data_IF_320875109570
#
_entry.id   IF_320875109570
#
_cell.length_a   1.000
_cell.length_b   1.000
_cell.length_c   1.000
_cell.angle_alpha   90.00
_cell.angle_beta   90.00
_cell.angle_gamma   90.00
#
_symmetry.space_group_name_H-M   'P 1'
#
loop_
_entity.id
_entity.type
_entity.pdbx_description
1 polymer ?
#
# COMPACT_ATOMS: atom_id res chain seq x y z
N UNK A 1 26.87 20.64 67.95
CA UNK A 1 25.55 20.72 67.37
C UNK A 1 24.35 20.47 68.49
N UNK A 2 23.62 21.51 68.67
CA UNK A 2 22.21 20.96 69.56
C UNK A 2 21.29 20.63 68.78
N UNK A 3 20.40 19.85 70.01
CA UNK A 3 19.44 18.54 69.19
C UNK A 3 18.71 19.72 68.46
N UNK A 4 18.33 20.69 68.18
CA UNK A 4 17.56 21.55 67.20
C UNK A 4 18.22 21.64 65.83
N UNK A 5 19.66 21.74 65.94
CA UNK A 5 20.23 21.67 64.22
C UNK A 5 20.38 20.71 63.65
N UNK A 6 20.37 19.35 64.68
CA UNK A 6 20.28 17.91 64.23
C UNK A 6 18.66 17.57 63.93
N UNK A 7 18.14 17.68 64.45
CA UNK A 7 16.27 17.89 63.84
C UNK A 7 15.84 18.31 62.47
N UNK A 8 16.65 19.89 62.84
CA UNK A 8 16.80 20.65 61.21
C UNK A 8 17.08 19.76 60.22
N UNK A 9 18.35 19.34 60.35
CA UNK A 9 19.15 18.93 59.36
C UNK A 9 18.43 17.67 59.15
N UNK A 10 17.78 16.76 59.81
CA UNK A 10 16.85 15.70 59.50
C UNK A 10 15.93 16.22 58.38
N UNK A 11 15.34 17.26 58.83
CA UNK A 11 13.69 17.39 58.54
C UNK A 11 14.35 17.89 57.11
N UNK A 12 15.13 18.88 56.34
CA UNK A 12 15.75 19.20 55.57
C UNK A 12 16.01 18.00 54.50
N UNK A 13 16.88 17.03 55.12
CA UNK A 13 17.24 15.80 54.52
C UNK A 13 16.05 15.37 53.80
N UNK A 14 14.86 15.27 54.82
CA UNK A 14 13.64 14.54 54.55
C UNK A 14 12.93 15.26 53.12
N UNK A 15 13.01 16.67 53.31
CA UNK A 15 11.97 17.53 52.25
C UNK A 15 12.71 16.91 51.27
N UNK A 16 14.07 17.50 51.00
CA UNK A 16 14.88 17.32 49.97
C UNK A 16 14.59 16.08 49.28
N UNK A 17 14.54 14.69 50.03
CA UNK A 17 14.24 13.30 49.61
C UNK A 17 13.14 13.30 48.80
N UNK A 18 12.18 13.94 49.41
CA UNK A 18 11.01 13.94 49.36
C UNK A 18 10.17 14.62 47.63
N UNK A 19 11.43 15.78 47.51
CA UNK A 19 11.61 16.47 46.26
C UNK A 19 12.20 15.77 45.33
N UNK A 20 12.74 14.77 45.62
CA UNK A 20 13.75 14.28 44.76
C UNK A 20 12.73 13.00 43.97
N UNK A 21 12.31 12.59 45.08
CA UNK A 21 10.86 11.69 44.51
C UNK A 21 10.19 11.96 43.71
N UNK A 22 9.41 12.97 43.81
CA UNK A 22 8.66 13.71 43.59
C UNK A 22 8.78 14.16 42.00
N UNK A 23 10.17 14.78 41.82
CA UNK A 23 10.28 15.04 40.61
C UNK A 23 10.79 14.16 40.06
N UNK A 24 10.93 12.96 40.55
CA UNK A 24 11.50 11.58 39.29
C UNK A 24 10.11 10.78 38.87
N UNK A 25 9.41 11.02 39.85
CA UNK A 25 7.71 10.39 39.51
C UNK A 25 7.72 11.16 38.41
N UNK A 26 7.63 12.83 38.54
CA UNK A 26 7.07 13.46 37.20
C UNK A 26 7.88 13.19 36.15
N UNK A 27 9.19 13.14 35.84
CA UNK A 27 9.96 12.79 34.85
C UNK A 27 9.61 11.57 34.41
N UNK A 28 9.41 10.46 35.27
CA UNK A 28 9.19 9.06 34.64
C UNK A 28 7.99 9.17 33.77
N UNK A 29 6.88 9.87 34.82
CA UNK A 29 5.34 10.22 34.04
C UNK A 29 5.57 10.47 32.35
N UNK A 30 6.63 11.69 32.27
CA UNK A 30 6.83 12.22 31.46
C UNK A 30 7.06 11.76 30.36
N UNK A 31 8.22 10.86 30.62
CA UNK A 31 8.72 10.26 29.77
C UNK A 31 7.96 8.95 29.23
N UNK A 32 7.35 8.07 29.87
CA UNK A 32 5.97 7.42 29.49
C UNK A 32 5.17 7.84 28.66
N UNK A 33 4.68 9.25 29.05
CA UNK A 33 3.60 10.15 27.96
C UNK A 33 4.55 10.16 26.82
N UNK A 34 5.94 11.06 26.58
CA UNK A 34 6.43 11.16 25.20
C UNK A 34 6.62 9.77 24.77
N UNK A 35 6.82 8.89 25.21
CA UNK A 35 7.11 7.55 24.47
C UNK A 35 5.59 6.70 24.14
N UNK A 36 4.66 6.67 24.80
CA UNK A 36 3.57 6.67 24.13
C UNK A 36 3.13 7.29 22.89
N UNK A 37 3.05 8.73 23.08
CA UNK A 37 2.87 9.31 22.15
C UNK A 37 3.81 9.10 20.53
N UNK A 38 5.46 9.02 21.13
CA UNK A 38 5.84 9.23 19.53
C UNK A 38 6.08 7.18 19.27
N UNK A 39 5.11 6.88 19.96
CA UNK A 39 4.78 5.16 19.60
C UNK A 39 3.59 5.57 18.51
N UNK A 40 2.23 6.04 19.21
CA UNK A 40 1.60 6.12 18.76
C UNK A 40 1.49 7.07 16.99
N UNK A 41 2.03 7.76 17.31
CA UNK A 41 2.67 8.94 15.89
C UNK A 41 3.52 7.66 14.90
N UNK A 42 4.46 7.20 15.19
CA UNK A 42 5.10 6.28 14.48
C UNK A 42 4.24 5.15 14.10
N UNK A 43 2.97 4.58 14.63
CA UNK A 43 2.26 3.75 13.92
C UNK A 43 1.28 4.21 13.06
N UNK A 44 0.84 5.76 13.22
CA UNK A 44 0.00 6.24 12.40
C UNK A 44 0.49 6.49 10.95
N UNK A 45 2.37 7.00 10.95
CA UNK A 45 3.26 7.18 10.42
C UNK A 45 3.19 6.29 9.38
N UNK A 46 3.32 4.85 9.87
CA UNK A 46 3.78 3.46 9.25
C UNK A 46 2.24 2.87 8.72
N UNK A 47 0.95 3.17 9.20
CA UNK A 47 -0.32 2.53 9.07
C UNK A 47 -0.27 3.31 7.61
N UNK A 48 -0.31 5.10 7.34
CA UNK A 48 -0.42 5.92 6.37
C UNK A 48 0.37 5.79 5.04
N UNK A 49 1.54 5.17 5.26
CA UNK A 49 2.67 4.91 4.37
C UNK A 49 2.43 3.02 3.57
N UNK A 50 1.76 2.43 4.70
CA UNK A 50 1.73 1.30 4.34
C UNK A 50 0.51 1.65 3.04
N UNK A 51 -0.72 2.48 3.61
CA UNK A 51 -1.94 2.50 2.69
C UNK A 51 -1.70 3.34 1.53
N UNK A 52 -0.49 3.97 1.42
CA UNK A 52 -0.08 5.04 0.27
C UNK A 52 0.21 4.21 -0.54
N UNK A 53 1.92 3.00 0.21
CA UNK A 53 2.35 2.06 -1.13
C UNK A 53 1.35 1.01 -1.14
N UNK A 54 0.03 0.57 -0.29
CA UNK A 54 -0.49 -0.47 -1.22
C UNK A 54 -1.49 0.01 -2.97
N UNK A 55 -2.59 1.31 -2.06
CA UNK A 55 -2.90 1.98 -3.63
C UNK A 55 -2.05 2.29 -4.47
N UNK A 56 -0.45 2.55 -4.11
CA UNK A 56 0.85 2.56 -5.58
C UNK A 56 0.50 1.13 -6.36
N UNK A 57 0.56 0.14 -5.49
CA UNK A 57 0.77 -1.27 -6.04
C UNK A 57 -0.15 -1.70 -7.09
N UNK A 58 -1.26 -1.21 -5.95
CA UNK A 58 -3.02 -1.59 -7.01
C UNK A 58 -3.14 -0.87 -8.02
N UNK A 59 -2.93 0.56 -8.10
CA UNK A 59 -2.58 1.47 -9.55
C UNK A 59 -1.96 0.72 -10.20
N UNK A 60 -0.56 0.26 -10.25
CA UNK A 60 -0.38 0.15 -10.73
C UNK A 60 -0.12 -1.42 -11.65
N UNK A 61 -0.88 -2.12 -10.79
CA UNK A 61 -1.45 -3.55 -11.26
C UNK A 61 -1.99 -3.82 -11.78
N UNK A 62 -2.91 -2.51 -11.50
CA UNK A 62 -4.34 -2.26 -12.67
C UNK A 62 -4.23 -1.69 -14.16
N UNK A 63 -3.20 -1.21 -13.93
CA UNK A 63 -2.95 -0.01 -15.24
C UNK A 63 -2.11 -1.54 -15.96
N UNK A 64 -1.48 -2.15 -15.75
CA UNK A 64 -0.64 -3.37 -16.20
C UNK A 64 -1.53 -4.18 -16.45
N UNK A 65 -2.71 -4.81 -15.73
CA UNK A 65 -3.63 -5.71 -16.32
C UNK A 65 -4.50 -4.82 -17.53
N UNK A 66 -4.65 -3.67 -17.54
CA UNK A 66 -5.91 -3.22 -18.44
C UNK A 66 -4.79 -2.84 -19.64
N UNK A 67 -3.34 -3.33 -19.65
CA UNK A 67 -2.43 -3.00 -20.74
C UNK A 67 -2.51 -4.67 -21.73
N UNK A 68 -1.91 -5.24 -20.35
CA UNK A 68 -2.36 -6.98 -20.91
C UNK A 68 -3.71 -7.20 -21.53
N UNK A 69 -4.88 -6.85 -20.59
CA UNK A 69 -6.28 -6.78 -21.20
C UNK A 69 -6.42 -6.54 -23.01
N UNK A 70 -5.81 -5.00 -23.17
CA UNK A 70 -5.82 -3.80 -24.84
C UNK A 70 -5.00 -5.16 -25.37
N UNK A 71 -3.91 -5.71 -24.90
CA UNK A 71 -3.20 -6.20 -25.42
C UNK A 71 -4.02 -7.70 -26.17
N UNK A 72 -3.94 -8.59 -25.89
CA UNK A 72 -5.50 -9.75 -25.77
C UNK A 72 -6.57 -8.99 -26.83
N UNK A 73 -6.87 -8.04 -26.61
CA UNK A 73 -8.13 -7.58 -27.38
C UNK A 73 -8.03 -7.40 -28.80
N UNK A 74 -6.59 -6.59 -28.66
CA UNK A 74 -6.22 -6.30 -30.15
C UNK A 74 -5.64 -7.19 -30.75
N UNK A 75 -5.17 -8.19 -30.46
CA UNK A 75 -4.41 -9.71 -30.88
C UNK A 75 -6.15 -10.56 -31.49
N UNK A 76 -6.94 -10.35 -30.61
CA UNK A 76 -8.36 -11.34 -31.05
C UNK A 76 -8.86 -10.31 -31.90
N UNK A 77 -9.16 -9.04 -32.29
CA UNK A 77 -9.50 -8.30 -32.94
C UNK A 77 -8.76 -8.50 -34.48
N UNK A 78 -7.20 -8.55 -34.51
CA UNK A 78 -6.75 -9.29 -35.74
C UNK A 78 -6.71 -10.31 -36.47
N UNK A 79 -7.13 -11.70 -35.19
CA UNK A 79 -7.53 -12.62 -35.25
C UNK A 79 -8.69 -12.86 -36.14
N UNK A 80 -9.50 -12.10 -36.04
CA UNK A 80 -11.18 -12.43 -36.27
C UNK A 80 -10.81 -11.42 -37.50
N UNK A 81 -10.37 -10.40 -37.98
CA UNK A 81 -10.16 -10.18 -38.80
C UNK A 81 -9.20 -10.33 -39.76
N UNK A 82 -8.45 -11.64 -39.84
CA UNK A 82 -7.99 -12.46 -40.47
C UNK A 82 -8.62 -13.51 -40.80
N UNK A 83 -9.56 -14.37 -40.49
CA UNK A 83 -10.46 -15.08 -40.53
C UNK A 83 -11.29 -14.63 -41.19
N UNK A 84 -12.25 -13.40 -40.97
CA UNK A 84 -13.17 -12.94 -42.05
C UNK A 84 -12.78 -12.52 -43.66
N UNK A 85 -11.10 -12.07 -43.60
CA UNK A 85 -10.60 -12.38 -44.79
C UNK A 85 -10.07 -13.69 -45.30
N UNK A 86 -9.88 -14.28 -44.81
CA UNK A 86 -9.92 -16.44 -45.55
C UNK A 86 -10.82 -16.11 -45.83
N UNK A 87 -11.87 -16.41 -44.94
CA UNK A 87 -13.21 -16.58 -45.15
C UNK A 87 -14.06 -16.30 -46.76
N UNK A 88 -13.71 -15.05 -46.68
CA UNK A 88 -14.27 -14.00 -47.78
C UNK A 88 -12.85 -14.80 -49.36
N UNK A 89 -11.86 -14.84 -49.41
CA UNK A 89 -11.05 -15.59 -50.24
C UNK A 89 -11.98 -16.55 -50.72
N UNK A 90 -11.98 -17.95 -49.72
CA UNK A 90 -12.54 -18.84 -49.69
C UNK A 90 -13.85 -19.41 -50.22
N UNK A 91 -15.18 -18.33 -49.56
CA UNK A 91 -16.30 -18.13 -50.75
C UNK A 91 -16.15 -18.08 -52.18
N UNK A 92 -15.22 -16.74 -52.53
CA UNK A 92 -15.15 -16.59 -53.97
C UNK A 92 -14.69 -17.47 -54.56
N UNK A 93 -13.53 -18.35 -54.23
CA UNK A 93 -12.91 -19.76 -54.92
C UNK A 93 -14.03 -20.85 -54.93
N UNK A 94 -14.75 -21.17 -53.55
CA UNK A 94 -16.07 -22.12 -53.53
C UNK A 94 -16.94 -21.64 -54.60
N UNK A 95 -17.36 -20.35 -54.80
CA UNK A 95 -18.40 -19.58 -55.94
C UNK A 95 -17.81 -20.21 -57.56
N UNK A 96 -16.83 -19.81 -57.40
CA UNK A 96 -15.87 -20.29 -58.83
C UNK A 96 -15.99 -21.31 -59.12
N UNK A 97 -15.78 -22.07 -58.32
CA UNK A 97 -15.46 -23.70 -58.09
C UNK A 97 -17.13 -24.49 -58.98
N UNK A 98 -17.58 -23.83 -58.19
CA UNK A 98 -19.26 -24.40 -58.90
C UNK A 98 -19.85 -24.15 -59.87
N UNK A 99 -19.30 -23.17 -60.07
CA UNK A 99 -19.49 -21.87 -61.83
C UNK A 99 -18.94 -22.91 -62.38
N UNK A 100 -17.53 -23.17 -62.22
CA UNK A 100 -17.34 -24.13 -63.40
C UNK A 100 -16.93 -25.21 -63.45
N UNK A 101 -17.83 -26.34 -62.76
CA UNK A 101 -18.33 -27.53 -62.46
C UNK A 101 -19.65 -27.14 -63.34
N UNK A 102 -20.33 -26.16 -63.64
CA UNK A 102 -21.84 -25.81 -64.25
C UNK A 102 -21.65 -25.65 -65.64
N UNK A 103 -20.32 -25.26 -66.02
CA UNK A 103 -20.54 -24.13 -67.46
C UNK A 103 -20.08 -26.44 -68.28
N UNK A 104 -20.60 -25.95 -69.39
CA UNK A 104 -20.49 -27.31 -70.26
C UNK A 104 -18.96 -26.72 -70.71
N UNK A 105 -18.22 -27.43 -71.56
CA UNK A 105 -16.97 -27.78 -72.21
C UNK A 105 -17.15 -27.23 -73.34
#
# INVERSE_FOLDING_TARGET
>A
MGMAEVLRSIKDAEQAAEKRLSNAQDESSKIMSDARRKASELITEATDDSVKNTQSVFDKSRKAANKDADKVKSKGAKGVEAIESSANGHQGDAVQLIVDSLMPQ
#
